data_IF_977056475865
#
_entry.id   IF_977056475865
#
_cell.length_a   1.000
_cell.length_b   1.000
_cell.length_c   1.000
_cell.angle_alpha   90.00
_cell.angle_beta   90.00
_cell.angle_gamma   90.00
#
_symmetry.space_group_name_H-M   'P 1'
#
loop_
_entity.id
_entity.type
_entity.pdbx_description
1 polymer ?
#
# COMPACT_ATOMS: atom_id res chain seq x y z
N UNK A 1 19.90 33.43 106.21
CA UNK A 1 19.93 32.34 105.88
C UNK A 1 18.17 31.94 105.78
N UNK A 2 18.04 32.28 104.61
CA UNK A 2 16.85 31.82 103.25
C UNK A 2 16.83 31.56 101.85
N UNK A 3 18.21 31.67 101.88
CA UNK A 3 18.94 31.49 100.14
C UNK A 3 19.11 29.48 99.54
N UNK A 4 18.75 28.78 100.83
CA UNK A 4 18.45 27.16 100.19
C UNK A 4 17.39 26.32 100.16
N UNK A 5 16.30 27.33 100.67
CA UNK A 5 15.12 26.34 100.43
C UNK A 5 14.77 26.42 99.32
N UNK A 6 14.35 27.86 98.48
CA UNK A 6 14.11 28.30 97.45
C UNK A 6 14.69 27.75 96.28
N UNK A 7 15.71 26.92 95.87
CA UNK A 7 16.20 26.44 94.95
C UNK A 7 16.02 24.69 95.06
N UNK A 8 15.12 23.98 96.23
CA UNK A 8 14.77 23.06 95.80
C UNK A 8 13.23 22.85 95.04
N UNK A 9 12.45 23.86 95.75
CA UNK A 9 11.25 23.86 95.08
C UNK A 9 10.69 24.35 93.74
N UNK A 10 11.77 25.72 93.62
CA UNK A 10 11.53 26.33 91.90
C UNK A 10 12.45 24.67 90.54
N UNK A 11 13.13 23.94 91.37
CA UNK A 11 13.88 22.90 90.59
C UNK A 11 12.63 21.87 89.64
N UNK A 12 11.56 21.47 90.81
CA UNK A 12 10.84 20.14 90.67
C UNK A 12 9.81 21.01 89.68
N UNK A 13 9.01 22.26 89.59
CA UNK A 13 8.69 22.38 89.08
C UNK A 13 8.68 23.17 87.44
N UNK A 14 9.88 23.02 87.34
CA UNK A 14 10.29 23.50 85.96
C UNK A 14 10.86 21.85 85.05
N UNK A 15 10.97 21.08 85.56
CA UNK A 15 10.49 19.52 85.03
C UNK A 15 9.16 19.00 84.65
N UNK A 16 8.24 19.57 85.64
CA UNK A 16 6.80 19.00 85.29
C UNK A 16 5.87 19.69 84.26
N UNK A 17 6.53 21.00 83.40
CA UNK A 17 6.11 21.58 82.36
C UNK A 17 7.32 21.47 81.29
N UNK A 18 8.35 20.90 81.35
CA UNK A 18 8.81 20.65 80.28
C UNK A 18 8.32 19.22 79.66
N UNK A 19 7.19 18.18 80.54
CA UNK A 19 6.97 17.02 80.11
C UNK A 19 5.68 17.27 78.94
N UNK A 20 4.91 18.01 79.00
CA UNK A 20 3.93 18.20 78.32
C UNK A 20 4.15 18.73 76.62
N UNK A 21 5.23 19.25 76.26
CA UNK A 21 5.52 19.63 74.91
C UNK A 21 6.35 18.95 73.92
N UNK A 22 5.92 17.32 74.18
CA UNK A 22 6.86 16.61 73.36
C UNK A 22 5.79 15.99 72.24
N UNK A 23 4.07 16.55 72.79
CA UNK A 23 3.51 15.73 71.98
C UNK A 23 2.34 16.17 70.39
N UNK A 24 3.83 17.42 69.89
CA UNK A 24 3.95 17.95 68.34
C UNK A 24 4.50 17.74 67.69
N UNK A 25 6.09 16.93 68.08
CA UNK A 25 6.91 16.44 67.15
C UNK A 25 6.69 15.33 65.95
N UNK A 26 5.46 14.69 65.85
CA UNK A 26 4.93 14.16 65.16
C UNK A 26 4.56 13.70 63.84
N UNK A 27 4.69 14.99 63.35
CA UNK A 27 4.89 15.37 61.77
C UNK A 27 5.76 15.10 60.64
N UNK A 28 6.01 13.19 61.09
CA UNK A 28 6.61 13.26 60.11
C UNK A 28 6.86 13.92 58.54
N UNK A 29 7.69 14.59 58.29
CA UNK A 29 7.74 15.14 56.66
C UNK A 29 7.99 13.08 55.97
N UNK A 30 6.74 12.71 55.61
CA UNK A 30 6.28 11.92 54.77
C UNK A 30 7.13 11.96 53.57
N UNK A 31 7.99 11.22 53.43
CA UNK A 31 8.90 11.00 52.18
C UNK A 31 7.83 11.29 50.49
N UNK A 32 8.04 11.84 49.75
CA UNK A 32 7.33 12.04 48.70
C UNK A 32 7.52 10.87 48.12
N UNK A 33 6.41 10.41 47.75
CA UNK A 33 6.33 8.95 47.12
C UNK A 33 6.94 8.97 45.70
N UNK A 34 7.63 7.92 45.21
CA UNK A 34 8.62 7.83 44.22
C UNK A 34 7.48 8.30 42.96
N UNK A 35 8.29 9.33 41.82
CA UNK A 35 7.44 9.47 41.12
C UNK A 35 6.91 8.04 39.86
N UNK A 36 5.81 8.13 40.07
CA UNK A 36 4.83 7.22 38.72
C UNK A 36 5.77 6.79 37.94
N UNK A 37 5.32 5.48 37.35
CA UNK A 37 6.18 4.75 35.78
C UNK A 37 5.42 6.07 34.85
N UNK A 38 6.04 6.31 33.97
CA UNK A 38 5.93 6.93 32.56
C UNK A 38 4.49 6.05 32.13
N UNK A 39 3.53 6.56 31.61
CA UNK A 39 2.24 6.05 31.22
C UNK A 39 2.69 5.06 29.95
N UNK A 40 1.99 4.21 29.74
CA UNK A 40 2.03 3.25 28.15
C UNK A 40 2.23 4.17 27.21
N UNK A 41 2.86 3.86 25.88
CA UNK A 41 2.44 4.25 24.48
C UNK A 41 1.32 4.49 24.27
N UNK A 42 1.17 5.63 23.49
CA UNK A 42 -0.17 5.76 22.61
C UNK A 42 -0.31 4.27 21.53
N UNK A 43 -1.33 4.46 21.22
CA UNK A 43 -2.12 3.09 19.84
C UNK A 43 -1.30 4.01 18.75
N UNK A 44 -1.15 3.33 17.77
CA UNK A 44 -0.74 3.50 16.51
C UNK A 44 -1.71 4.12 15.82
N UNK A 45 -1.24 5.01 15.47
CA UNK A 45 -2.47 5.82 14.36
C UNK A 45 -3.05 5.30 13.30
N UNK A 46 -3.93 5.95 12.70
CA UNK A 46 -4.70 5.30 11.49
C UNK A 46 -4.16 5.10 10.42
N UNK A 47 -4.37 4.55 9.57
CA UNK A 47 -3.89 4.04 8.12
C UNK A 47 -4.19 5.16 7.49
N UNK A 48 -3.62 5.80 6.72
CA UNK A 48 -3.14 6.39 5.51
C UNK A 48 -4.84 6.31 4.52
N UNK A 49 -4.98 7.22 4.19
CA UNK A 49 -5.95 7.04 3.03
C UNK A 49 -5.37 6.55 1.53
N UNK A 50 -6.47 6.15 0.89
CA UNK A 50 -6.33 4.86 -0.14
C UNK A 50 -5.17 5.71 -1.21
N UNK A 51 -4.50 5.82 -2.36
CA UNK A 51 -3.81 6.65 -3.27
C UNK A 51 -4.95 6.70 -4.33
N UNK A 52 -5.02 7.67 -4.96
CA UNK A 52 -5.48 8.02 -6.29
C UNK A 52 -5.82 7.03 -7.73
N UNK A 53 -6.55 7.18 -8.41
CA UNK A 53 -7.28 5.53 -9.22
C UNK A 53 -5.88 6.10 -9.93
N UNK A 54 -5.73 4.64 -11.08
CA UNK A 54 -4.59 5.15 -12.06
C UNK A 54 -5.48 6.00 -13.27
N UNK A 55 -4.50 6.22 -14.37
CA UNK A 55 -4.90 7.02 -15.33
C UNK A 55 -5.61 5.96 -16.25
N UNK A 56 -6.85 6.10 -16.96
CA UNK A 56 -7.60 5.44 -17.70
C UNK A 56 -6.74 4.91 -19.14
N UNK A 57 -6.82 3.84 -19.29
CA UNK A 57 -5.25 3.75 -20.99
C UNK A 57 -6.63 4.29 -21.63
N UNK A 58 -5.60 5.10 -22.39
CA UNK A 58 -5.87 5.99 -23.94
C UNK A 58 -6.43 5.05 -25.09
N UNK A 59 -7.35 3.95 -24.98
CA UNK A 59 -7.70 3.52 -26.11
C UNK A 59 -7.98 4.25 -27.56
N UNK A 60 -6.48 4.70 -28.23
CA UNK A 60 -6.63 5.28 -29.42
C UNK A 60 -6.45 4.23 -29.96
N UNK A 61 -7.41 3.67 -31.34
CA UNK A 61 -7.22 2.49 -32.08
C UNK A 61 -7.11 2.70 -33.27
N UNK A 62 -5.38 2.93 -33.01
CA UNK A 62 -4.08 2.58 -34.11
C UNK A 62 -4.54 1.30 -34.50
N UNK A 63 -5.35 0.20 -33.82
CA UNK A 63 -5.13 -1.19 -34.39
C UNK A 63 -6.64 -1.39 -34.59
N UNK A 64 -6.81 -1.88 -35.99
CA UNK A 64 -8.14 -2.59 -36.55
C UNK A 64 -8.07 -3.94 -36.94
N UNK A 65 -8.73 -4.64 -36.76
CA UNK A 65 -8.61 -6.14 -37.23
C UNK A 65 -9.50 -6.03 -38.39
N UNK A 66 -8.96 -7.38 -39.33
CA UNK A 66 -9.31 -7.45 -40.59
C UNK A 66 -9.50 -9.08 -40.46
N UNK A 67 -10.94 -9.49 -40.97
CA UNK A 67 -11.13 -10.71 -41.01
C UNK A 67 -11.54 -11.25 -42.20
N UNK A 68 -11.44 -12.51 -42.70
CA UNK A 68 -11.87 -12.96 -44.45
C UNK A 68 -11.91 -14.56 -43.77
N UNK A 69 -12.84 -14.99 -44.69
CA UNK A 69 -13.13 -16.44 -44.21
C UNK A 69 -13.52 -16.79 -46.01
N UNK A 70 -12.72 -16.14 -46.37
CA UNK A 70 -12.39 -16.70 -48.12
C UNK A 70 -10.98 -17.61 -48.17
N UNK A 71 -11.60 -18.63 -47.75
CA UNK A 71 -10.14 -19.53 -47.70
C UNK A 71 -10.17 -20.71 -48.74
N UNK A 72 -9.36 -20.91 -49.37
CA UNK A 72 -8.75 -21.82 -50.56
C UNK A 72 -8.08 -22.69 -50.18
N UNK A 73 -7.56 -23.16 -51.31
CA UNK A 73 -6.48 -23.89 -51.24
C UNK A 73 -5.38 -23.54 -51.38
N UNK A 74 -5.29 -22.03 -51.75
CA UNK A 74 -3.58 -21.15 -51.62
C UNK A 74 -3.90 -20.54 -49.99
N UNK A 75 -4.62 -20.60 -49.34
CA UNK A 75 -5.08 -20.42 -48.14
C UNK A 75 -6.25 -19.15 -47.92
N UNK A 76 -5.98 -18.83 -46.86
CA UNK A 76 -7.03 -17.31 -46.62
C UNK A 76 -6.16 -15.99 -46.51
N UNK A 77 -5.75 -15.07 -47.60
CA UNK A 77 -5.08 -14.04 -47.95
C UNK A 77 -5.86 -12.71 -47.13
N UNK A 78 -5.36 -12.35 -46.29
CA UNK A 78 -5.79 -10.71 -45.79
C UNK A 78 -4.90 -9.76 -45.54
N UNK A 79 -4.52 -8.65 -46.26
CA UNK A 79 -3.70 -7.53 -46.20
C UNK A 79 -4.43 -6.26 -45.23
N UNK A 80 -3.57 -5.93 -44.89
CA UNK A 80 -3.27 -4.55 -44.12
C UNK A 80 -3.25 -3.87 -45.19
N UNK A 81 -3.62 -1.86 -44.45
CA UNK A 81 -3.52 -0.64 -45.75
C UNK A 81 -2.08 -0.87 -45.81
N UNK A 82 -1.85 0.02 -46.89
CA UNK A 82 -0.17 0.87 -47.08
C UNK A 82 -0.38 1.67 -45.90
N UNK A 83 -0.58 2.07 -45.27
CA UNK A 83 -0.61 2.94 -44.24
C UNK A 83 -0.69 2.19 -43.08
N UNK A 84 -0.17 0.84 -42.96
CA UNK A 84 -0.70 -0.07 -41.73
C UNK A 84 0.58 -1.32 -41.46
N UNK A 85 0.98 -1.04 -40.38
CA UNK A 85 1.67 -2.52 -39.81
C UNK A 85 1.02 -3.77 -39.27
N UNK A 86 1.12 -4.93 -40.46
CA UNK A 86 0.66 -6.20 -39.55
C UNK A 86 1.23 -6.61 -37.83
N UNK A 87 0.61 -6.21 -37.09
CA UNK A 87 0.73 -6.61 -35.75
C UNK A 87 0.74 -7.93 -35.16
N UNK A 88 -0.62 -8.88 -36.01
CA UNK A 88 -0.27 -9.78 -35.42
C UNK A 88 -1.75 -10.49 -36.73
N UNK A 89 -1.91 -12.15 -37.21
CA UNK A 89 -2.52 -12.64 -37.98
C UNK A 89 -2.66 -13.90 -36.97
N UNK A 90 -3.88 -14.13 -37.07
CA UNK A 90 -4.58 -15.56 -36.53
C UNK A 90 -5.28 -16.54 -37.35
N UNK A 91 -4.85 -17.77 -37.79
CA UNK A 91 -5.80 -18.55 -38.54
C UNK A 91 -6.35 -19.60 -37.33
N UNK A 92 -7.82 -19.55 -38.07
CA UNK A 92 -8.67 -20.23 -37.44
C UNK A 92 -9.15 -21.05 -37.94
N UNK A 93 -8.91 -22.89 -37.22
CA UNK A 93 -9.78 -23.83 -37.72
C UNK A 93 -10.96 -24.06 -37.26
N UNK A 94 -11.26 -25.96 -37.52
CA UNK A 94 -12.61 -26.26 -36.43
C UNK A 94 -12.05 -26.64 -35.18
N UNK A 95 -11.34 -26.16 -34.71
CA UNK A 95 -10.92 -26.15 -33.01
C UNK A 95 -9.69 -25.73 -32.30
N UNK A 96 -8.56 -24.94 -33.78
CA UNK A 96 -7.35 -24.75 -33.44
C UNK A 96 -7.22 -23.64 -33.52
N UNK A 97 -6.52 -22.67 -33.31
CA UNK A 97 -5.97 -20.96 -33.51
C UNK A 97 -4.72 -21.25 -33.38
N UNK A 98 -3.96 -20.47 -35.04
CA UNK A 98 -2.38 -20.80 -34.59
C UNK A 98 -2.33 -19.32 -35.08
N UNK A 99 -0.96 -18.35 -35.28
CA UNK A 99 -0.50 -17.46 -35.27
C UNK A 99 -0.39 -17.58 -37.05
N UNK A 100 -0.46 -16.99 -38.14
CA UNK A 100 0.05 -16.95 -39.61
C UNK A 100 1.78 -16.98 -39.57
N UNK A 101 2.46 -17.95 -40.01
CA UNK A 101 3.70 -17.85 -39.70
C UNK A 101 3.58 -17.41 -41.64
N UNK A 102 2.74 -17.66 -42.48
CA UNK A 102 3.28 -16.99 -43.92
C UNK A 102 2.77 -15.68 -43.89
N UNK A 103 3.60 -14.67 -44.23
CA UNK A 103 3.73 -12.95 -43.86
C UNK A 103 4.68 -12.79 -45.45
N UNK A 104 4.01 -12.26 -46.24
CA UNK A 104 4.47 -11.59 -47.32
C UNK A 104 4.67 -10.03 -47.20
N UNK A 105 5.28 -9.14 -47.90
CA UNK A 105 5.38 -7.97 -48.36
C UNK A 105 5.57 -7.41 -49.48
N UNK A 106 4.39 -6.49 -50.19
CA UNK A 106 4.60 -6.75 -51.70
C UNK A 106 4.09 -5.22 -52.01
N UNK A 107 4.86 -4.32 -52.39
CA UNK A 107 4.57 -2.23 -52.65
C UNK A 107 4.11 -1.81 -51.32
N UNK A 108 4.71 -2.54 -49.74
CA UNK A 108 4.36 -1.82 -48.65
C UNK A 108 3.31 -2.51 -48.07
N UNK A 109 2.66 -3.20 -48.81
CA UNK A 109 1.39 -4.00 -48.12
C UNK A 109 1.73 -5.22 -47.40
N UNK A 110 1.13 -5.59 -46.56
CA UNK A 110 1.46 -6.01 -45.79
C UNK A 110 0.38 -7.22 -45.52
N UNK A 111 0.91 -8.49 -45.92
CA UNK A 111 -0.58 -9.49 -46.21
C UNK A 111 -0.07 -11.12 -45.46
N UNK A 112 -1.18 -11.21 -44.98
CA UNK A 112 -0.79 -12.27 -44.38
C UNK A 112 -1.57 -13.96 -44.70
N UNK A 113 -0.96 -15.07 -44.73
CA UNK A 113 -2.14 -16.17 -45.12
C UNK A 113 -1.82 -17.58 -44.53
N UNK A 114 -3.06 -17.91 -44.27
CA UNK A 114 -3.52 -19.14 -43.34
C UNK A 114 -3.75 -20.39 -44.28
N UNK A 115 -2.74 -21.40 -44.15
CA UNK A 115 -3.15 -22.63 -44.95
C UNK A 115 -4.31 -23.20 -45.01
N UNK A 116 -4.09 -24.06 -46.05
CA UNK A 116 -6.04 -24.53 -46.39
C UNK A 116 -7.04 -25.19 -45.05
N UNK A 117 -6.33 -25.67 -43.90
CA UNK A 117 -7.29 -26.36 -43.28
C UNK A 117 -7.89 -25.10 -42.45
N UNK A 118 -7.47 -23.72 -42.91
CA UNK A 118 -8.20 -22.70 -41.76
C UNK A 118 -9.32 -22.25 -42.22
N UNK A 119 -10.54 -22.19 -41.78
CA UNK A 119 -11.68 -21.54 -42.56
C UNK A 119 -12.23 -20.12 -41.70
N UNK A 120 -11.23 -19.09 -41.04
CA UNK A 120 -11.11 -17.67 -40.96
C UNK A 120 -9.75 -17.49 -40.63
N UNK A 121 -9.11 -16.23 -41.25
CA UNK A 121 -8.47 -15.55 -40.68
C UNK A 121 -8.77 -13.84 -39.99
N UNK A 122 -8.09 -13.95 -38.88
CA UNK A 122 -8.36 -12.81 -38.05
C UNK A 122 -7.02 -11.27 -38.25
N UNK A 123 -6.51 -10.41 -38.60
CA UNK A 123 -5.13 -9.51 -39.09
C UNK A 123 -5.52 -8.88 -38.29
N UNK A 124 -4.55 -8.26 -37.07
CA UNK A 124 -4.76 -7.12 -36.55
C UNK A 124 -3.60 -5.77 -37.39
N UNK A 125 -4.35 -4.93 -37.42
CA UNK A 125 -3.30 -3.90 -38.66
C UNK A 125 -3.29 -2.33 -37.45
N UNK A 126 -2.02 -2.46 -37.17
CA UNK A 126 -1.47 -0.85 -36.51
C UNK A 126 -1.31 0.13 -37.91
N UNK A 127 -1.81 1.67 -37.84
CA UNK A 127 -1.77 2.89 -37.96
C UNK A 127 -0.24 2.75 -37.82
N UNK A 128 0.31 3.16 -39.11
CA UNK A 128 1.81 3.54 -38.91
C UNK A 128 1.96 5.24 -38.21
#
# INVERSE_FOLDING_TARGET
MRRQAMHRFRMGTLIALAGAAIALAGCGEGSRGPQGEPGPQGPAGPAGPAGPAGKDGASISSIRTVSSTSCSANGCPTACEANETLVSALCVGNGSARFSDNISVEGGVMTARCGPSSVRIEVSCARK
#
